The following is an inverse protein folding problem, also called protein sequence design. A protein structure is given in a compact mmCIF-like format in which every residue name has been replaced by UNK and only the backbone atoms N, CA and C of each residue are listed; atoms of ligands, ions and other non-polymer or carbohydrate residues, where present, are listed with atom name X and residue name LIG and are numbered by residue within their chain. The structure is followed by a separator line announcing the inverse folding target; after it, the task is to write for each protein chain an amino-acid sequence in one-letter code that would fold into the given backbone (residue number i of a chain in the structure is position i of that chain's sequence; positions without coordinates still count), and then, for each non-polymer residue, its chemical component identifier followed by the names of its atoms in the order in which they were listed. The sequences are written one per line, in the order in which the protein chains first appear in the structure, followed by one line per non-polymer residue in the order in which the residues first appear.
data_IF_154737610076
#
_entry.id   IF_154737610076
#
_cell.length_a   1.000
_cell.length_b   1.000
_cell.length_c   1.000
_cell.angle_alpha   90.00
_cell.angle_beta   90.00
_cell.angle_gamma   90.00
#
_symmetry.space_group_name_H-M   'P 1'
#
loop_
_entity.id
_entity.type
_entity.pdbx_description
1 polymer ?
#
# COMPACT_ATOMS: atom_id res chain seq x y z
N UNK A 1 -5.64 -4.57 6.10
CA UNK A 1 -5.18 -4.11 4.78
C UNK A 1 -4.07 -2.65 5.29
N UNK A 2 -4.91 -1.90 5.66
CA UNK A 2 -4.48 -0.60 6.35
C UNK A 2 -3.22 0.05 7.06
N UNK A 3 -3.65 -1.13 7.83
CA UNK A 3 -2.45 -1.16 8.92
C UNK A 3 -0.97 -2.10 8.26
N UNK A 4 -1.15 -3.17 7.30
CA UNK A 4 -0.11 -3.70 6.70
C UNK A 4 0.67 -2.31 6.08
N UNK A 5 -0.43 -1.98 4.70
CA UNK A 5 0.25 -0.80 4.24
C UNK A 5 1.33 0.06 4.77
N UNK A 6 0.64 0.67 6.43
CA UNK A 6 1.54 1.85 7.13
C UNK A 6 3.17 1.11 7.72
N UNK A 7 2.30 -0.30 8.32
CA UNK A 7 4.09 -0.72 8.63
C UNK A 7 4.88 -0.64 7.44
N UNK A 8 4.65 -1.34 5.97
CA UNK A 8 5.21 -1.88 5.17
C UNK A 8 6.00 -0.31 4.61
N UNK A 9 4.91 0.64 4.30
CA UNK A 9 5.86 2.22 3.93
C UNK A 9 6.92 2.96 5.30
N UNK A 10 6.59 2.24 6.61
CA UNK A 10 7.17 3.02 7.15
C UNK A 10 8.42 1.71 7.48
N UNK A 11 8.55 0.75 7.40
CA UNK A 11 9.59 0.21 7.27
C UNK A 11 10.56 0.81 6.24
N UNK A 12 10.37 0.95 4.77
CA UNK A 12 10.54 1.35 3.63
C UNK A 12 11.46 3.06 4.11
N UNK A 13 10.95 3.01 4.62
CA UNK A 13 11.60 4.64 5.50
C UNK A 13 10.89 5.83 4.38
N UNK A 14 9.65 5.55 4.15
CA UNK A 14 9.17 6.52 2.99
C UNK A 14 8.03 7.08 3.71
N UNK A 15 7.94 8.61 3.50
CA UNK A 15 6.50 9.21 3.76
C UNK A 15 5.41 9.07 2.83
N UNK A 16 4.26 8.90 3.25
CA UNK A 16 3.04 9.18 2.33
C UNK A 16 3.43 9.92 1.34
N UNK A 17 3.63 11.37 1.14
CA UNK A 17 4.12 11.68 0.18
C UNK A 17 5.42 11.36 -0.21
N UNK A 18 6.37 11.30 -0.44
CA UNK A 18 7.33 10.55 -1.02
C UNK A 18 7.05 9.38 -2.00
N UNK A 19 5.74 8.24 -1.38
CA UNK A 19 5.75 6.91 -1.66
C UNK A 19 4.48 7.82 -3.03
N UNK A 20 3.72 8.54 -2.77
CA UNK A 20 2.56 9.07 -3.74
C UNK A 20 3.46 9.76 -5.06
N UNK A 21 4.74 10.43 -4.60
CA UNK A 21 5.35 10.68 -5.95
C UNK A 21 6.12 9.38 -6.55
N UNK A 22 6.27 8.24 -5.33
CA UNK A 22 7.10 7.81 -6.52
C UNK A 22 6.18 6.55 -7.41
N UNK A 23 4.95 6.57 -6.52
CA UNK A 23 3.13 5.62 -7.74
C UNK A 23 3.31 6.42 -8.57
N UNK A 24 3.48 8.19 -8.84
CA UNK A 24 2.88 8.94 -9.82
C UNK A 24 4.23 8.88 -10.91
N UNK A 25 5.51 8.96 -10.22
CA UNK A 25 6.21 8.28 -11.77
C UNK A 25 6.41 7.55 -12.32
N UNK A 26 5.45 6.25 -11.52
CA UNK A 26 5.33 4.94 -12.25
C UNK A 26 3.87 5.10 -12.74
N UNK A 27 3.10 5.82 -13.04
CA UNK A 27 2.13 6.02 -13.97
C UNK A 27 0.95 5.38 -12.75
N UNK A 28 1.12 5.68 -11.69
CA UNK A 28 -0.26 5.25 -10.93
C UNK A 28 -0.44 7.13 -10.68
N UNK A 29 -1.51 7.54 -11.13
CA UNK A 29 -1.60 8.87 -10.58
C UNK A 29 -2.93 8.58 -9.51
N UNK A 30 -2.39 8.69 -8.02
CA UNK A 30 -3.12 9.16 -7.23
C UNK A 30 -2.30 9.71 -6.08
N UNK A 31 -3.22 10.64 -5.65
CA UNK A 31 -3.06 11.43 -4.83
C UNK A 31 -2.58 11.22 -3.27
N UNK A 32 -1.83 11.91 -2.34
CA UNK A 32 -1.96 11.65 -1.32
C UNK A 32 -3.17 11.21 0.11
N UNK A 33 -4.23 12.27 -0.75
CA UNK A 33 -5.46 12.07 0.26
C UNK A 33 -6.19 10.92 -0.01
N UNK A 34 -6.04 10.13 -1.60
CA UNK A 34 -6.59 8.78 -1.46
C UNK A 34 -5.79 7.71 -1.23
N UNK A 35 -4.38 7.89 -1.07
CA UNK A 35 -3.79 6.95 -0.39
C UNK A 35 -3.51 6.84 1.16
N UNK A 36 -3.88 7.84 1.70
CA UNK A 36 -4.52 8.19 3.09
C UNK A 36 -5.40 7.51 3.32
N UNK A 37 -6.79 7.53 2.51
CA UNK A 37 -7.74 6.46 2.85
C UNK A 37 -7.52 4.84 2.37
N UNK A 38 -6.69 4.68 1.97
CA UNK A 38 -6.26 3.37 2.09
C UNK A 38 -5.52 2.89 3.51
N UNK A 39 -5.04 3.68 4.01
CA UNK A 39 -4.43 3.10 4.56
C UNK A 39 -5.40 3.58 5.86
N UNK A 40 -6.01 3.83 5.97
CA UNK A 40 -7.36 4.49 7.34
C UNK A 40 -8.41 3.14 6.68
N UNK A 41 -7.93 2.42 5.73
CA UNK A 41 -9.51 1.37 5.94
C UNK A 41 -10.41 2.25 5.07
N UNK A 42 -10.37 3.47 4.69
CA UNK A 42 -11.52 4.12 4.33
C UNK A 42 -11.75 3.52 3.14
N UNK A 43 -10.56 3.39 2.26
CA UNK A 43 -11.02 2.88 0.51
C UNK A 43 -10.55 1.21 0.50
N UNK A 44 -10.53 0.87 -0.31
CA UNK A 44 -10.08 -0.49 -0.60
C UNK A 44 -9.19 -0.41 -1.97
N UNK A 45 -8.01 -0.74 -1.86
CA UNK A 45 -6.92 -0.24 -2.16
C UNK A 45 -6.74 -0.96 -3.64
N UNK A 46 -6.89 -0.22 -5.30
CA UNK A 46 -6.80 -0.55 -6.11
C UNK A 46 -5.48 -1.89 -6.65
N UNK A 47 -6.06 -2.87 -7.49
CA UNK A 47 -4.74 -3.94 -7.55
C UNK A 47 -3.53 -3.13 -8.29
N UNK A 48 -3.77 -2.25 -9.21
CA UNK A 48 -2.78 -1.81 -9.70
C UNK A 48 -1.86 -0.99 -8.59
N UNK A 49 -2.55 -0.22 -8.09
CA UNK A 49 -1.38 0.53 -7.15
C UNK A 49 -1.18 -0.86 -5.97
N UNK A 50 -1.56 -2.21 -5.63
CA UNK A 50 -0.98 -2.68 -4.87
C UNK A 50 -0.40 -3.77 -5.24
N UNK A 51 0.25 -3.29 -7.14
CA UNK A 51 0.82 -4.39 -7.76
C UNK A 51 2.25 -3.24 -7.31
N UNK A 52 2.58 -2.19 -8.16
CA UNK A 52 2.90 -1.11 -7.72
C UNK A 52 3.91 -0.71 -6.40
N UNK A 53 2.89 -1.21 -5.52
CA UNK A 53 3.57 -1.22 -3.95
C UNK A 53 4.37 -2.49 -4.12
N UNK A 54 3.82 -3.54 -4.50
CA UNK A 54 5.29 -4.74 -3.94
C UNK A 54 5.70 -4.45 -4.96
N UNK A 55 6.12 -3.77 -6.01
CA UNK A 55 7.56 -3.42 -6.44
C UNK A 55 8.16 -2.57 -5.99
N UNK A 56 7.74 -1.83 -5.43
CA UNK A 56 8.35 -0.64 -4.63
C UNK A 56 9.01 -1.25 -3.25
N UNK A 57 8.27 -2.09 -2.58
CA UNK A 57 8.75 -2.27 -1.29
C UNK A 57 9.98 -3.63 -1.90
N UNK A 58 9.54 -4.24 -2.53
CA UNK A 58 10.04 -5.32 -2.60
C UNK A 58 10.03 -6.71 -1.93
N UNK A 59 8.36 -6.79 -1.69
CA UNK A 59 7.63 -7.60 -0.79
C UNK A 59 7.27 -8.73 -1.60
N UNK A 60 6.41 -9.59 -0.98
CA UNK A 60 5.21 -10.34 -1.63
C UNK A 60 4.03 -10.12 -1.20
N UNK A 61 2.95 -10.55 -2.13
CA UNK A 61 1.97 -10.00 -1.79
C UNK A 61 1.33 -10.17 -0.46
N UNK A 62 1.69 -11.57 -0.26
CA UNK A 62 1.43 -12.05 1.46
C UNK A 62 1.60 -11.22 2.38
N UNK A 63 2.76 -10.62 2.26
CA UNK A 63 2.86 -9.24 3.04
C UNK A 63 1.95 -8.20 3.05
N UNK A 64 1.20 -7.95 2.23
CA UNK A 64 -0.39 -6.84 2.61
C UNK A 64 -1.13 -7.33 3.22
N UNK A 65 -1.22 -9.22 3.20
CA UNK A 65 -2.63 -9.41 4.04
C UNK A 65 -1.97 -10.25 5.41
N UNK A 66 -1.09 -10.26 6.09
CA UNK A 66 -0.47 -10.33 7.14
C UNK A 66 -1.42 -10.29 8.28
N UNK A 67 -1.96 -11.17 8.80
CA UNK A 67 -2.74 -11.27 9.81
C UNK A 67 -4.20 -10.87 9.66
N UNK A 68 -4.51 -11.03 8.11
CA UNK A 68 -6.23 -10.78 7.87
C UNK A 68 -6.40 -12.25 7.05
N UNK A 69 -5.52 -13.61 7.32
CA UNK A 69 -5.59 -14.62 7.26
C UNK A 69 -6.93 -15.03 7.55
N UNK A 70 -8.16 -16.17 7.08
CA UNK A 70 -9.23 -16.37 7.60
C UNK A 70 -9.29 -17.66 7.82
N UNK A 71 -9.21 -18.17 8.95
CA UNK A 71 -8.66 -19.72 9.00
C UNK A 71 -10.48 -20.78 8.86
N UNK A 72 -11.25 -19.74 8.95
CA UNK A 72 -12.97 -20.59 8.55
C UNK A 72 -12.46 -20.78 7.42
N UNK A 73 -13.16 -21.61 6.58
CA UNK A 73 -13.23 -22.30 4.95
C UNK A 73 -14.76 -21.46 4.70
#
# INVERSE_FOLDING_TARGET
MGDNLRRLRADSGLSQEKLCAELQRRGCDIGRTTYAKYESGELNIRASVLIELRSIYGCKYDAFFEGLERTEA
#
